data_IF_054727288134
#
_entry.id   IF_054727288134
#
_cell.length_a   1.000
_cell.length_b   1.000
_cell.length_c   1.000
_cell.angle_alpha   90.00
_cell.angle_beta   90.00
_cell.angle_gamma   90.00
#
_symmetry.space_group_name_H-M   'P 1'
#
loop_
_entity.id
_entity.type
_entity.pdbx_description
1 polymer ?
#
# COMPACT_ATOMS: atom_id res chain seq x y z
N UNK A 1 1.85 -20.08 -5.65
CA UNK A 1 1.11 -19.15 -4.40
C UNK A 1 0.35 -18.61 -5.42
N UNK A 2 0.17 -17.16 -5.55
CA UNK A 2 -0.97 -16.50 -6.02
C UNK A 2 -1.00 -16.49 -7.32
N UNK A 3 -0.62 -17.19 -8.12
CA UNK A 3 -0.58 -17.97 -9.91
C UNK A 3 -1.75 -19.25 -9.47
N UNK A 4 -0.50 -19.70 -8.28
CA UNK A 4 -1.78 -20.94 -8.61
C UNK A 4 -3.29 -20.67 -7.93
N UNK A 5 -3.21 -19.67 -7.09
CA UNK A 5 -4.39 -19.21 -6.63
C UNK A 5 -5.39 -18.97 -7.08
N UNK A 6 -4.96 -17.68 -7.82
CA UNK A 6 -5.58 -16.70 -8.79
C UNK A 6 -6.46 -17.66 -10.12
N UNK A 7 -5.32 -19.11 -10.44
CA UNK A 7 -5.71 -19.99 -11.59
C UNK A 7 -6.69 -21.07 -11.21
N UNK A 8 -7.04 -21.25 -9.93
CA UNK A 8 -7.63 -22.66 -9.04
C UNK A 8 -8.77 -21.75 -8.83
N UNK A 9 -8.88 -20.84 -8.40
CA UNK A 9 -9.89 -20.16 -7.48
C UNK A 9 -10.38 -19.10 -7.72
N UNK A 10 -10.04 -18.26 -8.63
CA UNK A 10 -10.17 -16.85 -9.46
C UNK A 10 -10.84 -16.87 -10.01
N UNK A 11 -12.23 -15.95 -10.47
CA UNK A 11 -12.74 -15.87 -12.39
C UNK A 11 -11.52 -14.84 -13.02
N UNK A 12 -11.42 -15.71 -14.03
CA UNK A 12 -10.32 -15.42 -15.20
C UNK A 12 -10.72 -13.76 -15.14
N UNK A 13 -11.64 -13.22 -15.17
CA UNK A 13 -12.08 -11.55 -15.41
C UNK A 13 -10.80 -10.53 -14.43
N UNK A 14 -10.78 -11.52 -12.61
CA UNK A 14 -9.79 -11.23 -11.68
C UNK A 14 -8.54 -10.63 -11.51
N UNK A 15 -7.93 -11.63 -12.74
CA UNK A 15 -6.26 -12.35 -12.96
C UNK A 15 -5.60 -10.94 -12.39
N UNK A 16 -5.63 -9.71 -12.63
CA UNK A 16 -4.90 -8.71 -12.69
C UNK A 16 -5.12 -8.06 -11.30
N UNK A 17 -6.51 -8.68 -10.59
CA UNK A 17 -6.87 -7.89 -9.36
C UNK A 17 -5.96 -8.73 -8.34
N UNK A 18 -5.48 -9.58 -8.71
CA UNK A 18 -4.79 -10.81 -7.63
C UNK A 18 -2.96 -9.92 -7.16
N UNK A 19 -2.98 -9.80 -8.10
CA UNK A 19 -1.43 -8.95 -8.09
C UNK A 19 -1.91 -7.61 -7.77
N UNK A 20 -2.81 -6.86 -8.50
CA UNK A 20 -2.92 -5.28 -8.12
C UNK A 20 -3.28 -5.48 -6.80
N UNK A 21 -3.82 -6.53 -5.76
CA UNK A 21 -3.72 -6.08 -4.10
C UNK A 21 -2.91 -6.49 -3.66
N UNK A 22 -1.96 -7.40 -4.02
CA UNK A 22 -0.75 -7.76 -3.42
C UNK A 22 -0.23 -7.06 -3.75
N UNK A 23 0.23 -6.16 -4.83
CA UNK A 23 1.49 -4.78 -5.13
C UNK A 23 0.94 -3.86 -4.14
N UNK A 24 -0.05 -3.82 -4.47
CA UNK A 24 -0.62 -2.14 -3.26
C UNK A 24 -1.06 -2.66 -1.86
N UNK A 25 -0.80 -3.69 -1.23
CA UNK A 25 -0.72 -4.00 0.01
C UNK A 25 0.28 -4.26 0.46
N UNK A 26 1.70 -4.50 -0.51
CA UNK A 26 3.19 -4.31 0.04
C UNK A 26 3.77 -3.38 -0.14
N UNK A 27 3.31 -2.05 -0.80
CA UNK A 27 3.45 -0.83 -1.00
C UNK A 27 2.95 0.03 0.56
N UNK A 28 1.48 -0.33 1.22
CA UNK A 28 1.07 -0.22 2.47
C UNK A 28 2.08 -0.34 3.59
N UNK A 29 3.11 -1.36 3.49
CA UNK A 29 4.08 -1.78 4.11
C UNK A 29 5.30 -1.25 4.02
N UNK A 30 5.22 -0.09 2.64
CA UNK A 30 6.79 0.67 2.58
C UNK A 30 7.86 -0.37 1.38
N UNK A 31 7.37 -1.28 1.38
CA UNK A 31 8.05 -2.91 0.55
C UNK A 31 8.05 -2.83 -1.02
N UNK A 32 9.03 -1.49 -1.10
CA UNK A 32 8.48 -1.05 -2.64
C UNK A 32 9.74 -2.47 -3.92
N UNK A 33 10.25 -2.85 -3.07
CA UNK A 33 11.06 -4.25 -3.71
C UNK A 33 10.11 -5.39 -3.92
N UNK A 34 9.83 -6.09 -2.50
CA UNK A 34 8.58 -6.96 -2.65
C UNK A 34 7.52 -6.69 -3.49
N UNK A 35 6.74 -4.86 -3.01
CA UNK A 35 6.00 -4.83 -4.82
C UNK A 35 6.43 -5.05 -6.45
N UNK A 36 7.28 -4.68 -5.97
CA UNK A 36 8.02 -4.75 -7.70
C UNK A 36 8.36 -6.64 -8.06
N UNK A 37 9.44 -7.17 -7.50
CA UNK A 37 9.59 -8.94 -7.45
C UNK A 37 8.39 -9.69 -7.51
N UNK A 38 7.24 -9.26 -6.99
CA UNK A 38 5.80 -9.63 -6.83
C UNK A 38 5.19 -9.09 -8.15
N UNK A 39 5.47 -8.31 -8.93
CA UNK A 39 4.37 -7.67 -10.35
C UNK A 39 5.21 -8.36 -11.26
N UNK A 40 6.47 -8.18 -11.08
CA UNK A 40 7.00 -8.65 -12.78
C UNK A 40 7.07 -10.25 -12.30
N UNK A 41 7.42 -10.91 -11.18
CA UNK A 41 7.08 -12.44 -11.35
C UNK A 41 5.48 -13.15 -11.68
N UNK A 42 4.62 -12.19 -11.14
CA UNK A 42 3.13 -12.90 -11.55
C UNK A 42 2.90 -12.71 -12.72
N UNK A 43 3.47 -11.31 -13.28
CA UNK A 43 3.03 -11.23 -14.61
C UNK A 43 3.69 -11.95 -15.92
N UNK A 44 5.04 -12.07 -15.46
CA UNK A 44 5.78 -13.00 -16.29
C UNK A 44 5.45 -14.42 -16.18
N UNK A 45 4.83 -15.43 -15.41
CA UNK A 45 4.48 -16.36 -14.72
C UNK A 45 3.60 -16.68 -15.09
N UNK A 46 2.46 -15.66 -15.37
CA UNK A 46 0.95 -16.19 -15.41
C UNK A 46 0.23 -16.48 -16.44
N UNK A 47 -0.23 -17.19 -16.68
CA UNK A 47 -0.63 -18.04 -18.39
C UNK A 47 -1.62 -17.45 -19.18
N UNK A 48 -2.51 -16.68 -18.29
CA UNK A 48 -3.50 -16.05 -19.09
C UNK A 48 -3.29 -14.39 -18.93
N UNK A 49 -1.95 -14.05 -18.92
CA UNK A 49 -1.38 -12.60 -18.77
C UNK A 49 -0.37 -12.60 -19.77
N UNK A 50 -0.24 -11.78 -21.40
CA UNK A 50 0.71 -11.44 -22.73
C UNK A 50 1.48 -10.83 -21.77
N UNK A 51 2.68 -11.07 -22.78
CA UNK A 51 4.07 -10.58 -22.32
C UNK A 51 3.60 -8.92 -22.43
N UNK A 52 4.41 -8.01 -21.64
CA UNK A 52 4.42 -6.59 -21.61
C UNK A 52 5.39 -6.13 -20.60
N UNK A 53 5.49 -4.86 -20.21
CA UNK A 53 4.29 -3.44 -20.81
C UNK A 53 4.91 -3.24 -22.01
N UNK A 54 4.10 -2.50 -22.86
CA UNK A 54 2.27 -2.22 -22.17
C UNK A 54 1.52 -3.80 -22.02
N UNK A 55 1.09 -3.80 -21.08
CA UNK A 55 -0.07 -4.95 -20.80
C UNK A 55 -1.85 -4.45 -21.68
N UNK A 56 -2.49 -5.64 -22.36
CA UNK A 56 -3.81 -5.28 -22.28
C UNK A 56 -4.93 -5.10 -21.34
N UNK A 57 -4.72 -5.45 -19.92
CA UNK A 57 -5.18 -5.25 -18.73
C UNK A 57 -4.81 -3.74 -18.31
N UNK A 58 -5.90 -2.75 -18.54
CA UNK A 58 -5.50 -1.32 -17.87
C UNK A 58 -5.13 -1.16 -15.96
N UNK A 59 -5.55 -2.02 -15.72
CA UNK A 59 -5.09 -2.36 -14.06
C UNK A 59 -3.92 -2.26 -14.14
N UNK A 60 -2.92 -3.42 -14.82
CA UNK A 60 -1.49 -3.79 -14.87
C UNK A 60 -0.77 -2.68 -15.40
N UNK A 61 -1.25 -2.04 -16.25
CA UNK A 61 -0.75 -0.73 -16.58
C UNK A 61 -0.59 0.22 -15.54
N UNK A 62 -1.66 0.45 -14.97
CA UNK A 62 -1.84 0.91 -13.49
C UNK A 62 -0.85 0.94 -12.58
N UNK A 63 -0.48 -0.64 -12.42
CA UNK A 63 0.57 -1.07 -10.98
C UNK A 63 1.73 -0.69 -11.67
N UNK A 64 2.01 -0.76 -12.75
CA UNK A 64 3.39 -0.69 -13.49
C UNK A 64 3.92 0.54 -13.63
N UNK A 65 2.72 1.67 -13.85
CA UNK A 65 2.98 2.78 -13.55
C UNK A 65 3.41 3.70 -12.37
N UNK A 66 2.21 2.87 -11.53
CA UNK A 66 2.57 3.52 -10.04
C UNK A 66 3.73 2.99 -9.15
N UNK A 67 4.51 1.67 -9.13
CA UNK A 67 5.58 1.09 -8.89
C UNK A 67 6.71 2.43 -9.86
N UNK A 68 6.56 2.64 -10.77
CA UNK A 68 7.71 4.01 -11.39
C UNK A 68 7.44 4.78 -10.82
N UNK A 69 6.65 5.28 -10.35
CA UNK A 69 6.44 6.36 -9.89
C UNK A 69 6.35 6.67 -8.37
N UNK A 70 6.48 5.78 -7.62
CA UNK A 70 6.89 5.83 -6.17
C UNK A 70 8.17 5.33 -6.15
N UNK A 71 8.89 4.85 -6.83
CA UNK A 71 10.34 4.72 -7.14
C UNK A 71 10.63 5.83 -7.28
N UNK A 72 10.35 6.75 -8.52
CA UNK A 72 10.95 8.05 -8.46
C UNK A 72 10.64 8.95 -8.10
N UNK A 73 9.48 8.57 -6.80
CA UNK A 73 8.82 9.68 -6.03
C UNK A 73 8.26 11.17 -6.55
N UNK A 74 7.65 10.52 -7.92
CA UNK A 74 6.87 11.54 -8.79
C UNK A 74 5.11 11.60 -8.19
N UNK A 75 5.17 12.61 -7.27
CA UNK A 75 3.68 12.52 -7.16
C UNK A 75 2.48 12.92 -7.95
N UNK A 76 3.09 14.21 -8.79
CA UNK A 76 2.24 14.56 -9.84
C UNK A 76 1.67 13.13 -10.84
N UNK A 77 2.84 12.47 -11.08
CA UNK A 77 2.34 11.13 -11.66
C UNK A 77 1.39 10.40 -11.28
N UNK A 78 1.58 9.94 -9.92
CA UNK A 78 0.91 9.42 -9.21
C UNK A 78 -0.25 9.40 -8.90
N UNK A 79 -1.01 11.05 -8.96
CA UNK A 79 -2.13 11.54 -8.65
C UNK A 79 -2.77 11.56 -10.22
N UNK A 80 -2.11 11.60 -11.29
CA UNK A 80 -2.54 11.96 -12.83
C UNK A 80 -3.31 9.98 -12.76
N UNK A 81 -2.08 9.40 -12.79
CA UNK A 81 -2.59 7.53 -12.78
C UNK A 81 -3.76 7.37 -11.75
N UNK A 82 -3.91 7.99 -10.52
CA UNK A 82 -5.42 7.29 -9.77
C UNK A 82 -6.48 8.06 -10.25
N UNK A 83 -6.26 9.44 -10.99
CA UNK A 83 -7.02 9.90 -11.89
C UNK A 83 -7.90 9.11 -13.11
N UNK A 84 -6.77 8.94 -14.01
CA UNK A 84 -7.09 8.33 -15.42
C UNK A 84 -7.67 6.63 -15.54
N UNK A 85 -7.36 6.48 -14.03
CA UNK A 85 -7.61 4.38 -14.40
C UNK A 85 -8.44 4.72 -12.99
N UNK A 86 -9.51 5.28 -12.65
CA UNK A 86 -10.51 5.52 -12.03
C UNK A 86 -11.35 3.63 -12.26
N UNK A 87 -11.57 4.23 -13.62
CA UNK A 87 -12.80 3.04 -13.81
C UNK A 87 -12.25 1.40 -13.86
N UNK A 88 -10.50 1.32 -13.59
CA UNK A 88 -10.38 0.36 -12.80
C UNK A 88 -9.63 0.22 -11.53
N UNK A 89 -9.77 1.17 -11.39
CA UNK A 89 -9.38 1.40 -9.67
C UNK A 89 -10.96 0.95 -8.88
N UNK A 90 -12.36 1.64 -9.56
CA UNK A 90 -13.74 0.80 -8.83
C UNK A 90 -13.86 -0.74 -8.99
N UNK A 91 -13.56 -1.19 -9.43
CA UNK A 91 -13.49 -2.57 -9.22
C UNK A 91 -13.20 -3.36 -7.92
N UNK A 92 -12.10 -2.79 -7.43
CA UNK A 92 -11.94 -3.06 -5.84
C UNK A 92 -12.18 -1.69 -4.98
N UNK A 93 -13.20 -1.55 -4.03
CA UNK A 93 -13.19 -0.37 -2.88
C UNK A 93 -12.21 -0.33 -2.35
N UNK A 94 -11.53 -1.24 -1.62
CA UNK A 94 -10.38 -1.04 -1.10
C UNK A 94 -8.87 -0.64 -1.68
N UNK A 95 -8.66 -0.70 -2.91
CA UNK A 95 -8.03 -0.30 -3.76
C UNK A 95 -7.62 1.65 -3.36
N UNK A 96 -9.04 2.21 -3.50
CA UNK A 96 -8.73 3.76 -3.03
C UNK A 96 -8.16 4.04 -1.29
N UNK A 97 -8.50 3.28 -0.59
CA UNK A 97 -7.73 2.99 1.11
C UNK A 97 -6.35 3.05 0.92
N UNK A 98 -5.96 1.84 0.11
CA UNK A 98 -4.87 1.45 0.10
C UNK A 98 -3.89 2.86 -0.62
N UNK A 99 -4.35 3.00 -1.72
CA UNK A 99 -3.68 4.63 -2.70
C UNK A 99 -3.76 5.56 -1.43
N UNK A 100 -4.80 5.88 -0.95
CA UNK A 100 -4.73 7.28 0.47
C UNK A 100 -3.70 6.86 1.12
N UNK A 101 -3.07 5.66 1.47
CA UNK A 101 -2.03 5.14 2.15
C UNK A 101 -0.67 5.17 1.73
N UNK A 102 -0.66 5.10 -0.01
CA UNK A 102 0.59 5.01 -0.36
C UNK A 102 1.02 6.27 -0.89
N UNK A 103 -0.42 7.12 -0.74
CA UNK A 103 -0.12 8.88 -1.25
C UNK A 103 0.34 10.05 0.37
N UNK A 104 0.27 8.98 1.61
CA UNK A 104 0.97 9.63 2.51
C UNK A 104 2.35 9.14 2.75
N UNK A 105 2.68 7.67 2.11
CA UNK A 105 3.56 7.00 3.12
C UNK A 105 5.01 7.33 2.05
N UNK A 106 4.73 7.54 0.99
CA UNK A 106 5.59 8.09 -0.07
C UNK A 106 5.67 9.33 -0.60
N UNK A 107 4.66 10.15 -0.65
CA UNK A 107 4.63 11.59 -1.67
C UNK A 107 3.75 12.61 -0.10
N UNK A 108 4.14 12.32 1.14
CA UNK A 108 3.53 13.15 2.31
C UNK A 108 2.17 13.77 1.57
N UNK A 109 1.44 13.09 1.83
CA UNK A 109 -0.34 14.01 1.17
C UNK A 109 -1.28 13.44 2.57
N UNK A 110 -1.55 14.77 3.01
CA UNK A 110 -2.50 14.29 4.13
C UNK A 110 -3.62 13.74 3.56
N UNK A 111 -3.72 12.92 4.70
CA UNK A 111 -5.32 12.00 4.84
C UNK A 111 -5.98 12.26 4.63
N UNK A 112 -6.90 12.14 3.74
CA UNK A 112 -8.48 12.48 3.50
C UNK A 112 -9.03 12.38 4.80
N UNK A 113 -10.25 13.02 5.09
CA UNK A 113 -10.86 13.03 5.97
C UNK A 113 -12.13 12.76 5.31
N UNK A 114 -12.61 11.63 5.14
CA UNK A 114 -13.61 10.67 4.76
C UNK A 114 -14.24 9.56 6.24
N UNK A 115 -15.43 9.37 5.95
CA UNK A 115 -16.29 8.78 6.67
C UNK A 115 -15.64 7.33 6.62
N UNK A 116 -14.61 6.90 7.47
CA UNK A 116 -13.95 5.32 7.41
C UNK A 116 -14.90 4.34 6.72
N UNK A 117 -14.64 4.03 5.43
CA UNK A 117 -15.47 2.78 5.51
C UNK A 117 -14.48 1.36 5.83
N UNK A 118 -13.42 1.95 6.20
CA UNK A 118 -12.15 1.02 7.37
C UNK A 118 -12.76 1.06 8.36
N UNK A 119 -14.15 0.96 8.88
CA UNK A 119 -13.68 0.79 10.34
C UNK A 119 -13.75 -0.72 11.09
N UNK A 120 -13.56 -1.48 10.02
CA UNK A 120 -13.02 -3.11 10.52
C UNK A 120 -11.69 -3.60 9.88
N UNK A 121 -11.59 -2.99 8.50
CA UNK A 121 -10.92 -3.34 7.80
C UNK A 121 -9.07 -2.69 7.72
N UNK A 122 -9.58 -1.21 8.20
CA UNK A 122 -8.13 -0.14 8.43
C UNK A 122 -7.88 -0.65 10.02
N UNK A 123 -8.81 -1.31 10.85
CA UNK A 123 -8.49 -1.85 11.99
C UNK A 123 -7.18 -3.15 11.49
N UNK A 124 -7.55 -4.08 10.49
CA UNK A 124 -6.35 -4.81 10.56
C UNK A 124 -5.61 -3.96 9.99
N UNK A 125 -5.29 -3.35 9.15
CA UNK A 125 -4.42 -2.85 8.32
C UNK A 125 -3.69 -1.90 9.38
N UNK A 126 -4.06 -1.72 10.43
CA UNK A 126 -3.10 -1.24 11.41
C UNK A 126 -2.74 -2.15 12.33
N UNK A 127 -3.27 -2.87 12.41
CA UNK A 127 -3.28 -4.30 13.26
C UNK A 127 -1.84 -5.09 12.75
N UNK A 128 -1.62 -5.43 10.97
CA UNK A 128 -0.83 -5.91 10.54
C UNK A 128 0.75 -5.31 10.29
N UNK A 129 0.69 -3.77 10.57
CA UNK A 129 1.47 -2.58 10.81
C UNK A 129 2.01 -2.36 12.24
N UNK A 130 1.29 -2.53 13.71
CA UNK A 130 1.20 -2.25 14.74
C UNK A 130 2.50 -3.26 15.79
N UNK A 131 3.40 -3.83 15.10
CA UNK A 131 4.32 -4.75 15.67
C UNK A 131 5.70 -3.93 16.17
N UNK A 132 6.07 -2.67 15.94
CA UNK A 132 7.46 -2.21 16.06
C UNK A 132 7.72 -0.72 16.95
N UNK A 133 6.84 -0.14 17.36
CA UNK A 133 7.06 0.95 18.04
C UNK A 133 6.12 0.96 19.78
N UNK A 134 6.94 0.71 20.77
CA UNK A 134 6.46 1.03 22.27
C UNK A 134 7.60 0.41 22.60
N UNK A 135 8.79 0.54 23.18
CA UNK A 135 9.46 0.49 24.53
C UNK A 135 10.66 1.52 24.30
N UNK A 136 10.21 3.16 24.52
CA UNK A 136 11.31 3.89 24.82
C UNK A 136 10.48 4.28 26.17
N UNK A 137 10.44 4.64 27.09
CA UNK A 137 9.86 4.85 28.32
C UNK A 137 11.11 5.21 29.33
N UNK A 138 11.70 6.27 28.87
CA UNK A 138 12.84 6.85 29.76
C UNK A 138 12.53 6.88 31.17
N UNK A 139 12.76 6.16 32.34
CA UNK A 139 13.07 6.39 33.62
C UNK A 139 14.23 7.55 33.84
N UNK A 140 14.20 8.73 34.15
CA UNK A 140 14.85 9.82 34.68
C UNK A 140 14.67 9.65 35.71
N UNK A 141 16.04 9.90 36.90
CA UNK A 141 16.56 9.19 37.33
C UNK A 141 15.60 10.51 39.03
N UNK A 142 15.04 10.09 39.79
CA UNK A 142 14.97 10.90 41.16
C UNK A 142 16.65 11.72 41.71
N UNK A 143 16.89 12.57 41.49
CA UNK A 143 17.49 13.71 42.37
C UNK A 143 17.03 15.16 42.78
N UNK A 144 16.31 15.59 43.51
CA UNK A 144 16.31 16.93 43.81
C UNK A 144 16.24 17.20 45.61
N UNK A 145 17.22 17.87 45.57
CA UNK A 145 17.16 18.15 47.34
C UNK A 145 16.27 19.40 48.03
N UNK A 146 15.97 18.85 48.92
CA UNK A 146 14.80 19.50 49.75
C UNK A 146 15.17 21.54 49.89
N UNK A 147 14.58 22.52 49.85
CA UNK A 147 14.68 23.31 50.00
C UNK A 147 14.69 24.10 51.36
N UNK A 148 15.44 24.95 51.64
CA UNK A 148 15.37 25.86 52.87
C UNK A 148 14.34 26.51 53.40
N UNK A 149 13.56 26.45 54.93
CA UNK A 149 12.82 27.19 55.26
C UNK A 149 13.85 28.73 55.71
N UNK A 150 12.78 29.92 55.41
CA UNK A 150 13.08 31.04 56.20
C UNK A 150 11.74 32.00 56.90
N UNK A 151 11.96 31.51 58.08
CA UNK A 151 11.54 33.04 58.99
C UNK A 151 11.55 32.27 60.37
#
# INVERSE_FOLDING_TARGET
>A
MLVEYSASRGFHSEVDMFVAQAVLQFLCLKNKNGASVVFSTYTEKHPSIEKGPPFVQPLLNFIWFLLLAVDGGKLTVFTVLCEQYKPSLKRDPMYNEYLDRIGQLFFGVPPKQSPSYGGLLGNLLNSLMGSGEEDDMAEEAQEDSSPIELD
#
